data_IF_552515268249
#
_entry.id   IF_552515268249
#
_cell.length_a   1.000
_cell.length_b   1.000
_cell.length_c   1.000
_cell.angle_alpha   90.00
_cell.angle_beta   90.00
_cell.angle_gamma   90.00
#
_symmetry.space_group_name_H-M   'P 1'
#
loop_
_entity.id
_entity.type
_entity.pdbx_description
1 polymer ?
#
# COMPACT_ATOMS: atom_id res chain seq x y z
N UNK A 1 -11.87 15.40 -70.51
CA UNK A 1 -10.79 14.80 -71.23
C UNK A 1 -9.66 15.52 -70.46
N UNK A 2 -8.53 14.49 -69.86
CA UNK A 2 -8.07 13.36 -69.99
C UNK A 2 -8.08 12.63 -68.22
N UNK A 3 -8.53 11.73 -67.41
CA UNK A 3 -7.93 10.44 -67.33
C UNK A 3 -6.38 10.11 -66.43
N UNK A 4 -6.56 10.04 -65.07
CA UNK A 4 -6.34 8.50 -64.59
C UNK A 4 -6.69 8.55 -63.11
N UNK A 5 -8.07 7.76 -62.75
CA UNK A 5 -7.72 6.71 -62.35
C UNK A 5 -6.91 5.92 -60.61
N UNK A 6 -7.35 6.28 -59.51
CA UNK A 6 -7.06 5.23 -58.21
C UNK A 6 -6.92 4.07 -58.19
N UNK A 7 -6.04 2.90 -57.46
CA UNK A 7 -6.79 2.07 -57.03
C UNK A 7 -6.98 1.85 -55.67
N UNK A 8 -8.24 1.18 -55.11
CA UNK A 8 -9.00 0.90 -54.06
C UNK A 8 -8.86 -0.58 -53.79
N UNK A 9 -8.38 -0.34 -52.03
CA UNK A 9 -8.29 -1.65 -52.02
C UNK A 9 -8.90 -2.35 -50.87
N UNK A 10 -9.34 -3.64 -51.52
CA UNK A 10 -10.24 -4.41 -50.21
C UNK A 10 -9.89 -5.65 -50.39
N UNK A 11 -10.21 -6.39 -49.20
CA UNK A 11 -9.27 -7.86 -48.41
C UNK A 11 -9.09 -9.09 -48.88
N UNK A 12 -8.44 -9.93 -49.06
CA UNK A 12 -8.29 -11.29 -49.04
C UNK A 12 -8.84 -12.16 -48.07
N UNK A 13 -9.55 -13.20 -48.05
CA UNK A 13 -10.25 -13.86 -47.47
C UNK A 13 -9.42 -15.34 -48.37
N UNK A 14 -9.23 -16.20 -47.59
CA UNK A 14 -8.71 -17.58 -47.97
C UNK A 14 -9.71 -18.90 -47.73
N UNK A 15 -10.53 -19.41 -48.60
CA UNK A 15 -11.80 -20.21 -48.17
C UNK A 15 -11.10 -22.06 -48.01
N UNK A 16 -12.20 -22.59 -46.93
CA UNK A 16 -11.11 -23.59 -46.64
C UNK A 16 -11.85 -24.97 -47.50
N UNK A 17 -10.53 -26.09 -47.88
CA UNK A 17 -11.44 -27.03 -48.41
C UNK A 17 -11.69 -27.97 -47.85
N UNK A 18 -12.70 -28.19 -48.17
CA UNK A 18 -13.23 -29.85 -47.50
C UNK A 18 -12.56 -31.44 -47.88
N UNK A 19 -11.96 -32.33 -47.48
CA UNK A 19 -11.96 -33.75 -47.96
C UNK A 19 -12.25 -34.69 -46.72
N UNK A 20 -13.10 -35.59 -47.41
CA UNK A 20 -13.63 -36.31 -46.25
C UNK A 20 -13.23 -37.63 -45.66
N UNK A 21 -13.71 -38.56 -44.85
CA UNK A 21 -13.26 -39.31 -43.98
C UNK A 21 -12.89 -41.04 -44.38
N UNK A 22 -12.33 -42.19 -43.36
CA UNK A 22 -11.58 -43.06 -43.43
C UNK A 22 -10.99 -43.65 -42.56
N UNK A 23 -11.33 -43.90 -42.06
CA UNK A 23 -11.22 -44.94 -40.96
C UNK A 23 -9.44 -45.59 -40.72
N UNK A 24 -9.11 -45.52 -39.30
CA UNK A 24 -8.79 -46.79 -38.55
C UNK A 24 -8.12 -46.54 -37.33
N UNK A 25 -8.69 -48.04 -36.79
CA UNK A 25 -8.52 -48.02 -35.66
C UNK A 25 -7.60 -48.00 -34.62
N UNK A 26 -8.13 -48.14 -33.08
CA UNK A 26 -7.34 -47.69 -31.98
C UNK A 26 -6.50 -49.05 -31.21
N UNK A 27 -5.39 -48.57 -30.86
CA UNK A 27 -4.28 -49.23 -29.98
C UNK A 27 -3.68 -48.25 -28.93
N UNK A 28 -2.99 -48.54 -28.17
CA UNK A 28 -3.05 -48.12 -26.88
C UNK A 28 -1.73 -46.85 -26.62
N UNK A 29 -1.32 -45.97 -26.27
CA UNK A 29 -0.67 -44.86 -26.05
C UNK A 29 0.11 -45.37 -24.77
N UNK A 30 1.33 -46.15 -24.92
CA UNK A 30 2.06 -46.32 -23.78
C UNK A 30 2.79 -44.92 -23.11
N UNK A 31 2.08 -45.04 -21.51
CA UNK A 31 2.89 -44.31 -20.56
C UNK A 31 4.24 -43.96 -20.33
N UNK A 32 4.87 -42.99 -20.62
CA UNK A 32 6.22 -42.30 -20.73
C UNK A 32 6.48 -41.57 -19.54
N UNK A 33 6.94 -42.84 -18.05
CA UNK A 33 7.21 -42.36 -17.07
C UNK A 33 8.96 -41.57 -16.76
N UNK A 34 8.39 -40.40 -16.90
CA UNK A 34 9.38 -39.25 -16.22
C UNK A 34 10.78 -39.69 -14.88
N UNK A 35 11.75 -39.88 -14.76
CA UNK A 35 12.18 -40.11 -13.44
C UNK A 35 13.06 -39.30 -13.45
N UNK A 36 12.88 -38.13 -12.39
CA UNK A 36 13.75 -37.65 -12.13
C UNK A 36 14.48 -37.72 -10.55
N UNK A 37 15.24 -37.97 -11.02
CA UNK A 37 16.59 -38.75 -9.87
C UNK A 37 16.98 -37.56 -8.73
N UNK A 38 16.49 -37.37 -7.42
CA UNK A 38 16.81 -36.89 -6.29
C UNK A 38 18.07 -37.36 -5.56
N UNK A 39 18.95 -36.35 -5.80
CA UNK A 39 20.31 -36.62 -5.25
C UNK A 39 20.46 -36.36 -3.96
N UNK A 40 19.79 -37.26 -3.11
CA UNK A 40 20.03 -36.66 -1.46
C UNK A 40 21.60 -36.76 -1.13
N UNK A 41 22.06 -35.13 -0.89
CA UNK A 41 23.33 -35.27 0.09
C UNK A 41 23.25 -35.67 1.68
N UNK A 42 23.23 -36.99 1.85
CA UNK A 42 23.82 -37.64 3.32
C UNK A 42 25.23 -36.55 3.73
N UNK A 43 24.89 -36.42 4.70
CA UNK A 43 26.04 -35.86 5.91
C UNK A 43 26.31 -36.97 6.43
N UNK A 44 27.29 -37.89 6.79
CA UNK A 44 27.54 -38.95 7.52
C UNK A 44 28.31 -38.34 8.76
N UNK A 45 28.04 -38.51 10.04
CA UNK A 45 28.44 -38.08 11.44
C UNK A 45 29.11 -39.56 12.12
N UNK A 46 30.76 -39.80 12.00
CA UNK A 46 30.91 -40.85 12.61
C UNK A 46 31.90 -40.19 13.89
N UNK A 47 31.74 -40.55 14.83
CA UNK A 47 32.38 -39.92 16.05
C UNK A 47 34.13 -40.75 16.03
N UNK A 48 34.86 -40.06 16.64
CA UNK A 48 36.00 -40.99 16.94
C UNK A 48 37.47 -40.35 17.35
N UNK A 49 37.76 -39.42 18.80
CA UNK A 49 39.10 -39.12 19.14
C UNK A 49 40.19 -40.24 18.41
N UNK A 50 41.30 -39.56 18.45
CA UNK A 50 42.55 -39.72 19.00
C UNK A 50 44.01 -39.52 18.44
N UNK A 51 44.79 -38.39 19.11
CA UNK A 51 45.89 -37.81 19.48
C UNK A 51 47.16 -38.61 17.94
N UNK A 52 47.94 -37.55 17.94
CA UNK A 52 49.47 -37.94 17.15
C UNK A 52 50.00 -37.09 16.55
N UNK A 53 50.91 -36.20 17.22
CA UNK A 53 51.96 -35.44 16.63
C UNK A 53 52.52 -35.27 14.94
N UNK A 54 52.95 -34.35 14.63
CA UNK A 54 54.54 -34.13 13.96
C UNK A 54 54.68 -32.58 13.47
N UNK A 55 55.73 -31.98 13.81
CA UNK A 55 55.93 -30.51 13.31
C UNK A 55 56.34 -30.02 12.01
N UNK A 56 56.66 -28.58 12.18
CA UNK A 56 57.00 -27.70 11.15
C UNK A 56 56.31 -27.54 9.96
N UNK A 57 56.42 -26.26 9.96
CA UNK A 57 57.64 -25.11 9.97
C UNK A 57 56.72 -23.60 9.64
N UNK A 58 56.97 -22.75 10.09
CA UNK A 58 56.99 -21.20 10.18
C UNK A 58 56.60 -20.35 8.93
N UNK A 59 55.52 -19.61 8.98
CA UNK A 59 56.04 -18.07 8.69
C UNK A 59 55.09 -16.91 9.06
N UNK A 60 54.93 -16.09 10.23
CA UNK A 60 54.11 -14.65 10.35
C UNK A 60 54.73 -13.94 10.54
N UNK A 61 54.30 -12.86 10.01
CA UNK A 61 54.83 -11.39 10.15
C UNK A 61 54.53 -10.29 10.61
N UNK A 62 54.74 -9.65 12.00
CA UNK A 62 53.69 -8.63 12.50
C UNK A 62 55.11 -7.52 11.75
N UNK A 63 54.37 -6.42 11.82
CA UNK A 63 54.45 -4.82 11.40
C UNK A 63 53.87 -3.99 12.35
N UNK A 64 53.80 -3.09 12.90
CA UNK A 64 53.18 -2.27 13.65
C UNK A 64 53.16 -0.80 12.68
N UNK A 65 52.21 -0.19 12.75
CA UNK A 65 52.40 1.21 12.36
C UNK A 65 51.69 2.37 13.23
N UNK A 66 52.26 3.15 13.56
CA UNK A 66 51.97 4.67 14.28
C UNK A 66 51.60 5.87 13.71
N UNK A 67 50.90 6.56 14.04
CA UNK A 67 50.94 8.29 13.11
C UNK A 67 50.16 8.65 14.52
N UNK A 68 51.01 9.61 15.41
CA UNK A 68 51.16 10.99 15.41
C UNK A 68 49.97 12.03 15.67
N UNK A 69 50.21 12.61 16.80
CA UNK A 69 49.89 13.90 17.72
C UNK A 69 50.79 14.50 17.53
N UNK A 70 50.66 15.88 17.05
CA UNK A 70 51.28 17.29 16.95
C UNK A 70 50.05 18.61 18.10
N UNK A 71 50.70 19.33 18.60
CA UNK A 71 50.30 20.52 19.51
C UNK A 71 49.54 21.41 18.51
N UNK A 72 49.16 22.50 18.28
CA UNK A 72 49.46 23.54 19.80
C UNK A 72 47.56 24.20 19.64
N UNK A 73 47.57 25.14 20.72
CA UNK A 73 46.80 26.44 20.95
C UNK A 73 45.90 26.26 21.77
N UNK A 74 45.32 27.50 22.58
CA UNK A 74 44.47 27.19 23.50
C UNK A 74 43.73 28.43 23.43
N UNK A 75 42.92 28.51 24.25
CA UNK A 75 42.21 29.57 25.71
C UNK A 75 40.66 28.94 26.26
N UNK A 76 41.03 29.62 27.45
CA UNK A 76 39.84 29.20 27.97
C UNK A 76 38.09 29.41 27.86
N UNK A 77 37.65 28.89 28.61
CA UNK A 77 36.31 29.52 29.73
C UNK A 77 35.93 28.70 29.82
N UNK A 78 35.47 28.74 31.37
CA UNK A 78 34.31 27.72 31.73
C UNK A 78 33.13 28.28 32.34
N UNK A 79 32.07 27.81 31.75
CA UNK A 79 30.53 27.95 32.84
C UNK A 79 29.72 26.74 32.38
N UNK A 80 29.49 26.00 33.79
CA UNK A 80 27.95 26.11 34.72
C UNK A 80 27.13 24.70 33.78
N UNK A 81 27.05 23.73 34.28
CA UNK A 81 26.19 22.57 34.58
C UNK A 81 24.97 23.46 35.30
N UNK A 82 23.61 22.82 34.87
CA UNK A 82 22.62 22.83 35.47
C UNK A 82 21.68 21.97 35.81
N UNK A 83 21.08 21.18 36.55
CA UNK A 83 20.34 20.17 36.53
C UNK A 83 19.09 20.95 36.51
N UNK A 84 17.90 19.87 35.93
CA UNK A 84 16.33 20.04 36.14
C UNK A 84 15.97 19.84 37.36
N UNK A 85 15.51 21.01 37.61
CA UNK A 85 14.41 20.79 38.94
C UNK A 85 13.43 20.05 39.21
N UNK A 86 12.57 19.90 40.33
CA UNK A 86 11.33 18.54 40.74
C UNK A 86 10.25 19.60 40.33
N UNK A 87 9.16 18.59 39.63
CA UNK A 87 7.81 18.66 39.50
C UNK A 87 7.08 19.10 40.55
N UNK A 88 6.25 20.45 41.28
CA UNK A 88 5.34 20.15 42.32
C UNK A 88 3.90 19.49 41.87
N UNK A 89 3.72 19.43 43.28
CA UNK A 89 2.39 18.67 43.31
C UNK A 89 1.37 20.37 43.62
N UNK A 90 -0.29 19.82 43.17
CA UNK A 90 -1.17 20.56 43.36
C UNK A 90 -2.44 19.75 43.45
N UNK A 91 -2.90 20.00 44.49
CA UNK A 91 -3.83 19.24 45.19
C UNK A 91 -5.40 19.00 44.58
N UNK A 92 -6.08 17.66 44.51
CA UNK A 92 -7.23 17.45 44.79
C UNK A 92 -8.52 18.26 45.42
N UNK A 93 -9.34 18.63 44.93
CA UNK A 93 -10.79 18.87 45.22
C UNK A 93 -11.98 19.29 45.02
N UNK A 94 -13.16 18.56 45.16
CA UNK A 94 -14.26 18.91 44.69
C UNK A 94 -15.11 18.06 43.44
N UNK A 95 -15.99 17.25 44.46
CA UNK A 95 -17.03 16.69 43.61
C UNK A 95 -17.71 17.31 43.54
N UNK A 96 -18.83 17.83 42.17
CA UNK A 96 -20.31 18.16 42.24
C UNK A 96 -20.86 17.32 41.63
N UNK A 97 -22.18 16.93 42.32
CA UNK A 97 -23.10 16.26 41.82
C UNK A 97 -24.17 16.54 40.57
N UNK A 98 -23.92 15.71 39.69
CA UNK A 98 -25.47 15.47 38.73
C UNK A 98 -25.91 14.79 39.21
N UNK A 99 -27.61 15.63 39.58
CA UNK A 99 -28.43 14.60 39.90
C UNK A 99 -29.25 14.14 38.59
N UNK A 100 -29.63 12.86 38.77
CA UNK A 100 -30.30 11.97 38.44
C UNK A 100 -31.81 12.04 38.69
N UNK A 101 -32.80 12.17 37.35
CA UNK A 101 -33.84 12.12 37.52
C UNK A 101 -34.84 10.81 37.53
N UNK A 102 -35.19 10.06 38.21
CA UNK A 102 -35.79 8.58 37.95
C UNK A 102 -36.93 9.17 37.93
N UNK A 103 -37.77 8.61 36.49
CA UNK A 103 -39.42 8.54 36.45
C UNK A 103 -39.57 7.22 36.58
N UNK A 104 -40.57 6.75 37.30
CA UNK A 104 -41.31 5.71 37.52
C UNK A 104 -42.33 6.12 36.81
N UNK A 105 -43.03 5.03 36.26
CA UNK A 105 -43.87 4.84 35.65
C UNK A 105 -44.68 3.18 34.97
N UNK A 106 -44.95 2.32 35.87
CA UNK A 106 -46.24 1.15 36.02
C UNK A 106 -45.83 0.19 34.71
N UNK A 107 -46.17 -0.75 35.35
CA UNK A 107 -46.42 -2.31 34.32
C UNK A 107 -47.86 -1.90 34.22
N UNK A 108 -47.98 -2.61 32.54
CA UNK A 108 -48.52 -3.18 32.02
C UNK A 108 -48.51 -4.25 30.91
N UNK A 109 -49.02 -5.77 31.24
CA UNK A 109 -48.87 -7.05 30.45
C UNK A 109 -49.83 -7.03 29.31
N UNK A 110 -49.36 -7.69 28.34
CA UNK A 110 -49.52 -7.58 27.35
C UNK A 110 -50.91 -8.10 26.22
N UNK A 111 -51.05 -7.20 24.85
CA UNK A 111 -51.82 -7.38 24.05
C UNK A 111 -51.51 -8.14 23.28
N UNK A 112 -51.96 -9.80 22.77
CA UNK A 112 -51.66 -10.02 21.75
C UNK A 112 -52.04 -9.09 20.12
N UNK A 113 -51.23 -9.44 19.63
CA UNK A 113 -51.52 -8.79 18.13
C UNK A 113 -50.99 -9.86 17.42
N UNK A 114 -51.94 -10.40 16.50
CA UNK A 114 -51.78 -11.43 15.26
C UNK A 114 -50.51 -10.70 14.73
N UNK A 115 -49.61 -11.72 13.87
CA UNK A 115 -48.48 -11.86 13.23
C UNK A 115 -49.55 -11.70 11.87
N UNK A 116 -48.99 -10.10 11.03
CA UNK A 116 -49.06 -10.02 9.83
C UNK A 116 -47.71 -10.59 9.35
N UNK A 117 -48.01 -11.53 7.98
CA UNK A 117 -47.07 -12.15 7.33
C UNK A 117 -46.81 -10.78 6.61
N UNK A 118 -45.61 -10.60 7.28
CA UNK A 118 -44.71 -9.40 6.54
C UNK A 118 -43.90 -10.32 5.01
N UNK A 119 -44.32 -10.59 4.06
CA UNK A 119 -43.59 -10.78 2.75
C UNK A 119 -42.06 -9.87 2.81
N UNK A 120 -40.99 -10.30 3.15
CA UNK A 120 -40.01 -9.68 3.24
C UNK A 120 -40.04 -9.21 1.29
N UNK A 121 -39.89 -9.01 1.47
CA UNK A 121 -39.98 -8.16 -0.48
C UNK A 121 -38.36 -8.54 -0.76
N UNK A 122 -38.02 -9.25 -0.83
CA UNK A 122 -36.58 -9.23 -1.18
C UNK A 122 -36.20 -8.32 -2.77
N UNK A 123 -35.93 -6.93 -2.11
CA UNK A 123 -35.06 -5.96 -2.81
C UNK A 123 -33.64 -6.95 -3.32
N UNK A 124 -33.27 -7.34 -4.52
CA UNK A 124 -32.59 -7.64 -5.07
C UNK A 124 -30.90 -7.11 -4.59
N UNK A 125 -29.99 -7.70 -3.82
CA UNK A 125 -29.03 -6.83 -3.45
C UNK A 125 -28.48 -5.62 -4.40
N UNK A 126 -28.52 -4.51 -3.89
CA UNK A 126 -27.91 -3.52 -4.60
C UNK A 126 -26.66 -4.20 -5.63
N UNK A 127 -26.57 -3.54 -6.53
CA UNK A 127 -25.32 -4.13 -7.78
C UNK A 127 -24.40 -4.01 -7.04
N UNK A 128 -23.58 -5.17 -7.37
CA UNK A 128 -21.76 -5.46 -6.71
C UNK A 128 -21.42 -4.67 -7.09
N UNK A 129 -20.39 -3.69 -6.60
CA UNK A 129 -19.76 -2.79 -6.97
C UNK A 129 -18.23 -3.14 -6.96
N UNK A 130 -17.25 -2.90 -7.76
CA UNK A 130 -15.83 -3.48 -8.07
C UNK A 130 -15.72 -2.56 -6.95
N UNK A 131 -14.66 -2.49 -5.83
CA UNK A 131 -13.67 -1.12 -5.07
C UNK A 131 -13.15 -0.10 -6.09
N UNK A 132 -13.13 -0.70 -7.28
CA UNK A 132 -12.45 0.26 -8.60
C UNK A 132 -13.62 1.33 -8.92
N UNK A 133 -14.41 0.95 -9.45
CA UNK A 133 -16.13 1.56 -10.01
C UNK A 133 -16.30 1.78 -8.90
N UNK A 134 -16.39 1.58 -7.70
CA UNK A 134 -16.59 2.73 -6.52
C UNK A 134 -16.03 3.62 -6.25
N UNK A 135 -14.50 3.58 -6.25
CA UNK A 135 -13.85 4.79 -6.39
C UNK A 135 -13.70 5.93 -7.47
N UNK A 136 -14.21 4.87 -8.41
CA UNK A 136 -14.22 6.04 -10.12
C UNK A 136 -15.54 6.91 -10.56
N UNK A 137 -16.69 6.08 -9.16
CA UNK A 137 -17.93 6.51 -9.22
C UNK A 137 -17.96 7.81 -8.00
N UNK A 138 -17.45 7.71 -7.12
CA UNK A 138 -17.17 8.86 -5.42
C UNK A 138 -16.33 9.80 -6.43
N UNK A 139 -15.04 9.65 -7.47
CA UNK A 139 -14.34 10.84 -8.38
C UNK A 139 -15.45 11.33 -9.20
N UNK A 140 -16.39 10.78 -9.77
CA UNK A 140 -16.98 11.54 -10.67
C UNK A 140 -18.62 12.10 -10.32
N UNK A 141 -18.90 11.29 -9.39
CA UNK A 141 -20.68 11.67 -9.21
C UNK A 141 -20.16 12.80 -7.56
N UNK A 142 -19.39 12.42 -6.94
CA UNK A 142 -19.66 13.63 -5.25
C UNK A 142 -17.94 14.16 -5.42
N UNK A 143 -18.32 15.60 -4.79
CA UNK A 143 -17.28 16.08 -4.27
C UNK A 143 -16.79 16.00 -3.07
N UNK A 144 -17.22 14.82 -2.72
CA UNK A 144 -16.27 14.03 -1.47
C UNK A 144 -14.39 13.89 -1.43
N UNK A 145 -14.36 14.31 -0.53
CA UNK A 145 -12.52 14.47 0.09
C UNK A 145 -12.34 12.68 -0.10
N UNK A 146 -11.82 12.28 -0.51
CA UNK A 146 -11.62 10.51 -0.21
C UNK A 146 -10.80 10.58 0.93
N UNK A 147 -10.21 10.22 1.85
CA UNK A 147 -9.44 9.77 2.77
C UNK A 147 -8.49 8.77 3.32
N UNK A 148 -7.35 8.91 2.39
CA UNK A 148 -6.50 7.11 2.81
C UNK A 148 -5.46 7.06 3.33
N UNK A 149 -5.68 6.56 4.79
CA UNK A 149 -4.32 5.98 5.67
C UNK A 149 -3.86 5.00 5.27
N UNK A 150 -2.13 5.65 5.16
CA UNK A 150 -1.00 4.76 4.64
C UNK A 150 -0.90 3.35 5.69
N UNK A 151 -1.07 2.26 5.01
CA UNK A 151 -1.48 1.13 5.71
C UNK A 151 0.00 0.47 4.52
N UNK A 152 0.41 -0.74 5.85
CA UNK A 152 1.62 -1.24 5.35
C UNK A 152 1.95 -2.78 4.80
N UNK A 153 0.65 -2.90 5.59
CA UNK A 153 0.65 -4.75 5.95
C UNK A 153 -0.97 -5.14 6.29
N UNK A 154 -1.23 -6.24 6.22
CA UNK A 154 -2.57 -6.84 6.60
C UNK A 154 -2.51 -6.41 7.66
N UNK A 155 -2.01 -6.39 8.82
CA UNK A 155 -2.51 -6.24 9.96
C UNK A 155 -2.81 -4.37 10.42
N UNK A 156 -1.94 -3.25 9.51
CA UNK A 156 -2.33 -2.10 9.70
C UNK A 156 -3.44 -1.90 9.16
N UNK A 157 -3.87 -2.61 7.85
CA UNK A 157 -4.92 -2.76 7.01
C UNK A 157 -6.28 -3.31 7.69
N UNK A 158 -6.15 -3.80 8.53
CA UNK A 158 -7.09 -4.63 9.06
C UNK A 158 -7.50 -3.72 10.39
N UNK A 159 -6.57 -3.17 11.29
CA UNK A 159 -6.46 -1.75 11.89
C UNK A 159 -7.70 -0.60 11.11
N UNK A 160 -7.35 -0.29 10.29
CA UNK A 160 -7.97 1.45 9.59
C UNK A 160 -9.20 0.65 9.10
N UNK A 161 -9.30 -0.73 8.45
CA UNK A 161 -10.96 -1.34 8.59
C UNK A 161 -11.65 -1.10 9.90
N UNK A 162 -10.99 -1.43 10.59
CA UNK A 162 -11.60 -1.74 12.47
C UNK A 162 -12.11 -0.10 12.68
N UNK A 163 -11.45 1.13 12.39
CA UNK A 163 -11.33 2.60 12.88
C UNK A 163 -12.40 2.89 12.35
N UNK A 164 -12.68 2.14 10.93
CA UNK A 164 -14.06 3.02 9.98
C UNK A 164 -13.59 3.88 8.92
N UNK A 165 -12.51 3.77 8.25
CA UNK A 165 -11.92 3.86 7.28
C UNK A 165 -12.50 3.91 6.10
N UNK A 166 -13.07 4.39 5.09
CA UNK A 166 -13.79 4.09 3.91
C UNK A 166 -13.04 3.99 2.71
N UNK A 167 -11.29 3.96 2.68
CA UNK A 167 -10.60 3.85 1.79
C UNK A 167 -9.29 3.85 2.40
N UNK A 168 -8.75 2.94 1.45
CA UNK A 168 -7.03 2.70 2.17
C UNK A 168 -5.91 3.21 0.91
N UNK A 169 -4.75 3.71 1.43
CA UNK A 169 -3.57 3.99 0.55
C UNK A 169 -2.81 2.66 1.21
N UNK A 170 -1.94 1.66 0.22
CA UNK A 170 -0.80 1.01 0.76
C UNK A 170 0.53 2.35 -0.12
N UNK A 171 1.14 2.58 0.87
CA UNK A 171 2.15 3.18 0.55
C UNK A 171 3.69 1.86 0.05
N UNK A 172 4.18 2.49 -0.83
CA UNK A 172 5.43 1.93 -1.20
C UNK A 172 6.59 1.96 -0.47
N UNK A 173 6.85 3.17 0.55
CA UNK A 173 8.00 2.84 1.34
C UNK A 173 7.58 1.85 2.53
N UNK A 174 6.48 1.87 2.75
CA UNK A 174 6.08 1.25 3.86
C UNK A 174 5.83 -0.63 3.85
N UNK A 175 5.91 -1.00 2.27
CA UNK A 175 5.84 -2.27 1.67
C UNK A 175 7.19 -2.65 1.55
N UNK A 176 8.44 -1.51 1.01
CA UNK A 176 9.67 -1.48 1.13
C UNK A 176 10.29 -1.85 2.68
N UNK A 177 9.87 -1.37 3.82
CA UNK A 177 10.04 -1.15 4.98
C UNK A 177 10.10 -2.71 5.59
N UNK A 178 8.51 -2.96 5.29
CA UNK A 178 7.86 -4.14 6.17
C UNK A 178 7.95 -5.22 5.32
N UNK A 179 8.35 -5.18 4.24
CA UNK A 179 8.80 -6.77 3.20
C UNK A 179 9.98 -7.14 2.95
N UNK A 180 10.74 -6.33 2.64
CA UNK A 180 12.11 -6.38 2.38
C UNK A 180 13.33 -5.83 3.73
N UNK A 181 12.49 -5.10 4.74
CA UNK A 181 13.76 -4.43 6.17
C UNK A 181 14.27 -3.28 5.07
N UNK A 182 14.01 -3.01 4.32
CA UNK A 182 14.70 -1.93 3.07
C UNK A 182 14.30 -0.31 3.30
N UNK A 183 15.07 0.53 2.66
CA UNK A 183 14.56 1.82 2.72
C UNK A 183 13.99 2.19 1.48
N UNK A 184 13.07 3.41 0.97
CA UNK A 184 12.64 3.59 -0.51
C UNK A 184 13.21 3.60 -1.55
N UNK A 185 14.08 2.77 -1.96
CA UNK A 185 15.32 3.63 -2.86
C UNK A 185 14.66 2.99 -4.54
N UNK A 186 13.70 2.10 -4.50
CA UNK A 186 13.08 1.40 -5.83
C UNK A 186 13.82 0.04 -5.43
N UNK A 187 13.75 -0.61 -4.62
CA UNK A 187 14.31 -2.02 -4.48
C UNK A 187 13.26 -3.43 -4.19
N UNK A 188 11.87 -2.58 -3.79
CA UNK A 188 10.45 -3.07 -4.18
C UNK A 188 10.68 -3.97 -5.76
N UNK A 189 10.33 -5.01 -6.06
CA UNK A 189 9.92 -5.77 -7.29
C UNK A 189 8.47 -5.24 -7.12
N UNK A 190 7.87 -5.59 -8.43
CA UNK A 190 6.70 -5.55 -9.21
C UNK A 190 5.95 -6.90 -8.25
N UNK A 191 6.63 -8.00 -8.22
CA UNK A 191 5.90 -9.69 -7.36
C UNK A 191 5.75 -8.85 -5.36
N UNK A 192 6.98 -7.80 -5.34
CA UNK A 192 6.52 -7.44 -3.57
C UNK A 192 5.09 -6.72 -3.70
N UNK A 193 4.96 -5.42 -4.46
CA UNK A 193 4.17 -4.43 -4.31
C UNK A 193 2.66 -5.42 -4.90
N UNK A 194 2.72 -6.18 -5.60
CA UNK A 194 1.27 -6.47 -6.06
C UNK A 194 0.99 -7.41 -5.24
N UNK A 195 2.24 -8.23 -4.97
CA UNK A 195 1.51 -9.60 -3.50
C UNK A 195 0.79 -8.92 -2.57
N UNK A 196 1.65 -7.85 -2.55
CA UNK A 196 1.28 -6.78 -0.96
C UNK A 196 0.06 -6.38 -1.38
N UNK A 197 -0.44 -5.78 -2.52
CA UNK A 197 -1.78 -5.09 -2.89
C UNK A 197 -2.76 -5.94 -2.66
N UNK A 198 -2.59 -7.03 -3.22
CA UNK A 198 -3.59 -8.35 -3.77
C UNK A 198 -3.94 -8.21 -1.89
N UNK A 199 -3.19 -8.47 -1.44
CA UNK A 199 -3.40 -9.26 -0.11
C UNK A 199 -4.33 -8.09 0.89
N UNK A 200 -4.20 -6.76 0.85
CA UNK A 200 -5.05 -5.68 1.39
C UNK A 200 -6.06 -5.44 0.58
N UNK A 201 -6.13 -5.13 -0.71
CA UNK A 201 -7.19 -5.44 -1.27
C UNK A 201 -8.39 -6.27 -1.33
N UNK A 202 -7.86 -7.53 -0.61
CA UNK A 202 -8.70 -8.38 -0.51
C UNK A 202 -9.06 -8.74 0.51
N UNK A 203 -9.13 -8.15 1.80
CA UNK A 203 -9.40 -8.03 3.12
C UNK A 203 -10.85 -7.36 3.04
N UNK A 204 -11.31 -6.64 2.37
CA UNK A 204 -12.70 -6.30 1.83
C UNK A 204 -13.01 -6.07 0.39
N UNK A 205 -13.29 -7.47 0.04
CA UNK A 205 -13.15 -6.97 -1.89
C UNK A 205 -14.58 -6.95 -2.26
N UNK A 206 -15.32 -6.46 -1.14
CA UNK A 206 -16.93 -5.96 -2.05
C UNK A 206 -16.50 -4.34 -1.65
N UNK A 207 -15.82 -3.78 -0.70
CA UNK A 207 -16.23 -2.90 -0.01
C UNK A 207 -15.12 -1.78 -0.42
N UNK A 208 -13.93 -1.73 0.30
CA UNK A 208 -12.71 -0.64 0.84
C UNK A 208 -12.13 -0.26 -0.38
N UNK A 209 -12.35 1.14 -1.21
CA UNK A 209 -11.29 0.90 -2.09
C UNK A 209 -9.54 1.18 -1.91
N UNK A 210 -9.05 0.19 -1.87
CA UNK A 210 -7.41 0.65 -2.19
C UNK A 210 -7.02 1.16 -3.35
N UNK A 211 -6.08 2.47 -2.99
CA UNK A 211 -4.81 3.29 -3.87
C UNK A 211 -3.80 2.58 -3.50
N UNK A 212 -3.12 2.12 -4.39
CA UNK A 212 -1.52 1.65 -4.38
C UNK A 212 -0.56 1.95 -5.46
N UNK A 213 0.57 2.42 -4.19
CA UNK A 213 1.81 2.69 -5.27
C UNK A 213 2.38 1.68 -6.11
N UNK A 214 2.66 2.11 -7.40
CA UNK A 214 2.96 1.67 -8.14
C UNK A 214 4.26 2.01 -9.21
N UNK A 215 5.28 2.84 -8.44
CA UNK A 215 6.52 3.21 -8.16
C UNK A 215 6.75 4.06 -9.81
N UNK A 216 7.38 3.82 -10.88
CA UNK A 216 7.71 3.86 -12.39
C UNK A 216 6.83 2.90 -13.24
N UNK A 217 6.02 1.79 -12.60
CA UNK A 217 5.86 0.71 -13.79
C UNK A 217 6.59 -0.05 -13.73
N UNK A 218 7.77 -0.23 -13.06
CA UNK A 218 9.15 -1.18 -12.89
C UNK A 218 9.76 -1.68 -14.03
N UNK A 219 9.57 -0.80 -15.10
CA UNK A 219 10.37 -1.10 -16.67
C UNK A 219 9.75 -0.13 -17.54
N UNK A 220 9.87 -0.45 -18.65
CA UNK A 220 9.27 -0.20 -20.01
C UNK A 220 7.75 -0.41 -20.02
N UNK A 221 7.37 0.38 -21.34
CA UNK A 221 5.49 -0.14 -21.74
C UNK A 221 4.93 -1.35 -21.34
N UNK A 222 5.67 -2.69 -21.76
CA UNK A 222 5.52 -3.96 -21.80
C UNK A 222 5.21 -4.21 -20.50
N UNK A 223 6.29 -3.76 -19.26
CA UNK A 223 6.35 -4.23 -17.50
C UNK A 223 5.13 -3.42 -17.51
N UNK A 224 5.07 -2.34 -17.43
CA UNK A 224 3.85 -1.51 -16.89
C UNK A 224 2.80 -2.02 -17.55
N UNK A 225 2.56 -2.34 -18.34
CA UNK A 225 1.03 -3.44 -19.23
C UNK A 225 0.82 -4.37 -18.07
N UNK A 226 1.94 -5.12 -17.95
CA UNK A 226 1.54 -6.20 -16.97
C UNK A 226 1.45 -5.62 -15.76
N UNK A 227 1.95 -5.29 -15.38
CA UNK A 227 2.19 -4.28 -13.78
C UNK A 227 0.13 -4.10 -13.38
N UNK A 228 -0.13 -3.02 -14.11
CA UNK A 228 -1.44 -3.16 -14.72
C UNK A 228 -2.12 -3.95 -15.05
N UNK A 229 -2.28 -4.41 -15.68
CA UNK A 229 -3.40 -5.97 -15.56
C UNK A 229 -3.15 -6.84 -14.12
N UNK A 230 -1.82 -7.15 -13.43
CA UNK A 230 -2.15 -7.70 -12.52
C UNK A 230 -2.57 -6.77 -11.08
N UNK A 231 -2.41 -5.77 -10.96
CA UNK A 231 -3.04 -4.62 -10.15
C UNK A 231 -4.96 -4.82 -10.52
N UNK A 232 -4.92 -4.74 -11.68
CA UNK A 232 -6.64 -4.99 -11.56
C UNK A 232 -6.63 -6.30 -10.84
N UNK A 233 -6.08 -7.51 -11.49
CA UNK A 233 -6.60 -8.62 -11.29
C UNK A 233 -6.23 -8.87 -9.56
N UNK A 234 -5.84 -8.11 -9.06
CA UNK A 234 -5.49 -7.60 -7.58
C UNK A 234 -6.71 -7.06 -6.38
N UNK A 235 -7.82 -6.90 -7.62
CA UNK A 235 -8.75 -5.83 -6.98
C UNK A 235 -8.13 -4.63 -6.58
N UNK A 236 -6.92 -3.69 -6.97
CA UNK A 236 -6.51 -2.53 -6.67
C UNK A 236 -7.62 -1.72 -7.24
N UNK A 237 -8.03 -0.46 -6.57
CA UNK A 237 -8.91 0.55 -7.08
C UNK A 237 -8.49 1.08 -7.93
N UNK A 238 -7.17 1.56 -7.31
CA UNK A 238 -6.52 2.63 -8.20
C UNK A 238 -4.64 2.85 -7.81
N UNK A 239 -4.13 3.23 -8.26
CA UNK A 239 -3.08 3.47 -8.79
C UNK A 239 -2.35 4.85 -8.99
N UNK A 240 -1.01 4.82 -8.49
CA UNK A 240 -0.60 5.94 -9.18
C UNK A 240 1.54 5.38 -9.89
N UNK A 241 1.53 6.65 -10.60
CA UNK A 241 2.72 6.22 -12.08
C UNK A 241 3.62 6.79 -12.04
N UNK A 242 4.50 7.39 -11.28
CA UNK A 242 5.58 8.82 -11.20
C UNK A 242 6.92 8.71 -12.38
N UNK A 243 7.12 10.11 -12.78
CA UNK A 243 7.98 10.48 -13.80
C UNK A 243 9.53 10.14 -13.02
N UNK A 244 9.69 9.35 -11.88
CA UNK A 244 11.56 9.31 -11.81
C UNK A 244 12.17 8.29 -12.58
N UNK A 245 13.10 8.12 -12.53
CA UNK A 245 13.90 7.06 -13.16
C UNK A 245 13.91 5.87 -12.32
N UNK A 246 14.35 4.26 -12.64
CA UNK A 246 13.42 3.70 -12.52
C UNK A 246 14.10 3.24 -10.94
N UNK A 247 15.60 3.73 -10.27
CA UNK A 247 16.00 3.76 -9.86
C UNK A 247 15.41 4.64 -8.52
N UNK A 248 13.92 4.98 -8.38
CA UNK A 248 13.19 6.32 -7.47
C UNK A 248 13.76 5.71 -6.25
N UNK A 249 13.28 7.34 -5.91
CA UNK A 249 13.30 7.42 -4.47
C UNK A 249 12.47 8.07 -3.70
N UNK A 250 12.29 7.55 -2.08
CA UNK A 250 10.91 8.49 -1.62
C UNK A 250 10.59 10.66 -1.96
N UNK A 251 9.45 10.71 -2.29
CA UNK A 251 9.09 11.73 -2.77
C UNK A 251 9.76 12.51 -1.98
N UNK A 252 9.96 12.56 -0.26
CA UNK A 252 10.20 13.13 0.67
C UNK A 252 12.14 13.75 0.62
N UNK A 253 12.71 12.63 -0.20
CA UNK A 253 14.05 12.74 0.10
C UNK A 253 14.55 13.72 -1.16
N UNK A 254 16.14 14.39 -0.59
CA UNK A 254 16.40 15.35 -1.76
C UNK A 254 17.13 14.70 -2.83
N UNK A 255 17.76 15.08 -4.09
CA UNK A 255 18.33 14.67 -5.24
C UNK A 255 17.72 13.62 -6.20
N UNK A 256 16.43 13.71 -6.17
CA UNK A 256 15.31 12.87 -6.97
C UNK A 256 16.19 13.42 -8.69
N UNK A 257 15.75 12.30 -8.98
CA UNK A 257 15.91 12.33 -10.82
C UNK A 257 14.21 11.93 -11.62
N UNK A 258 13.90 12.89 -12.54
CA UNK A 258 12.98 12.46 -13.20
C UNK A 258 13.67 12.60 -15.01
N UNK A 259 12.91 11.61 -15.56
CA UNK A 259 13.19 11.29 -16.92
C UNK A 259 12.40 12.40 -17.17
N UNK A 260 12.69 12.33 -18.96
CA UNK A 260 12.22 13.29 -19.52
C UNK A 260 10.76 13.15 -19.60
N UNK A 261 9.85 14.39 -20.07
CA UNK A 261 8.50 13.98 -20.16
C UNK A 261 7.99 13.48 -21.52
N UNK A 262 8.47 12.80 -22.69
CA UNK A 262 8.06 11.83 -23.14
C UNK A 262 8.36 10.24 -22.76
N UNK A 263 9.56 10.02 -21.93
CA UNK A 263 9.51 9.15 -21.41
C UNK A 263 8.29 8.37 -20.25
N UNK A 264 8.30 9.22 -19.61
CA UNK A 264 6.93 9.68 -18.63
C UNK A 264 5.57 9.27 -19.12
N UNK A 265 4.97 10.45 -20.04
CA UNK A 265 4.41 10.08 -21.13
C UNK A 265 3.88 8.81 -21.91
N UNK A 266 5.31 8.22 -22.25
CA UNK A 266 4.71 6.57 -22.22
C UNK A 266 4.21 5.36 -21.61
N UNK A 267 4.78 5.90 -20.31
CA UNK A 267 4.08 5.23 -18.57
C UNK A 267 3.35 5.39 -19.29
N UNK A 268 2.19 6.60 -19.30
CA UNK A 268 0.98 7.05 -18.95
C UNK A 268 -0.02 6.16 -19.96
N UNK A 269 0.56 6.71 -21.51
CA UNK A 269 0.13 5.88 -22.17
C UNK A 269 -0.12 4.42 -22.05
N UNK A 270 0.85 3.52 -21.72
CA UNK A 270 0.79 2.04 -21.48
C UNK A 270 0.15 1.96 -20.19
N UNK A 271 0.36 2.32 -19.52
CA UNK A 271 -1.21 2.02 -18.33
C UNK A 271 -2.51 2.62 -18.81
N UNK A 272 -2.66 3.64 -19.12
CA UNK A 272 -3.83 3.75 -19.84
C UNK A 272 -4.43 2.63 -21.21
N UNK A 273 -3.60 1.99 -22.08
CA UNK A 273 -4.14 1.76 -22.79
C UNK A 273 -4.01 -0.06 -22.34
N UNK A 274 -3.48 -0.49 -21.15
CA UNK A 274 -3.87 -1.50 -20.32
C UNK A 274 -5.20 -1.57 -19.77
N UNK A 275 -6.17 -0.49 -18.87
CA UNK A 275 -6.95 -0.12 -18.44
C UNK A 275 -8.05 -0.70 -19.58
N UNK A 276 -7.64 0.47 -20.61
CA UNK A 276 -9.24 0.16 -22.13
C UNK A 276 -8.87 -1.41 -22.31
N UNK A 277 -7.65 -2.07 -22.77
CA UNK A 277 -7.69 -3.12 -23.21
C UNK A 277 -8.47 -4.07 -21.98
N UNK A 278 -8.53 -3.95 -20.83
CA UNK A 278 -9.17 -4.76 -19.80
C UNK A 278 -10.50 -4.20 -19.51
N UNK A 279 -11.15 -3.13 -19.90
CA UNK A 279 -12.32 -2.28 -19.38
C UNK A 279 -12.75 -2.39 -18.25
N UNK A 280 -11.35 -2.48 -17.46
CA UNK A 280 -11.32 -1.73 -16.03
C UNK A 280 -11.34 -0.31 -15.85
N UNK A 281 -12.19 -0.32 -14.45
CA UNK A 281 -12.28 1.18 -13.40
C UNK A 281 -11.48 1.25 -12.99
N UNK A 282 -10.28 1.09 -12.98
CA UNK A 282 -9.27 1.10 -12.06
C UNK A 282 -8.62 2.62 -12.32
N UNK A 283 -8.59 3.41 -11.17
CA UNK A 283 -8.13 4.62 -11.32
C UNK A 283 -6.47 5.12 -11.84
N UNK A 284 -6.28 5.68 -12.62
CA UNK A 284 -5.02 5.64 -13.06
C UNK A 284 -4.62 7.50 -12.45
N UNK A 285 -3.62 7.29 -11.75
CA UNK A 285 -3.41 9.00 -10.77
C UNK A 285 -1.37 8.78 -11.70
N UNK A 286 -1.63 9.91 -12.23
CA UNK A 286 -0.29 10.73 -12.63
C UNK A 286 0.50 11.59 -11.65
N UNK A 287 1.16 11.49 -11.83
CA UNK A 287 2.09 11.23 -10.39
C UNK A 287 3.13 11.98 -11.25
N UNK A 288 4.25 13.42 -10.29
CA UNK A 288 5.43 14.10 -11.06
C UNK A 288 5.64 14.41 -9.43
N UNK A 289 7.32 14.17 -9.48
CA UNK A 289 8.33 14.17 -8.82
C UNK A 289 9.03 15.37 -8.84
N UNK A 290 8.90 16.08 -10.41
CA UNK A 290 9.97 17.26 -10.86
C UNK A 290 9.93 18.22 -10.21
N UNK A 291 8.67 18.69 -9.28
CA UNK A 291 8.92 19.72 -8.66
C UNK A 291 9.98 20.36 -8.00
N UNK A 292 10.79 19.56 -7.65
CA UNK A 292 12.65 19.92 -6.97
C UNK A 292 13.37 20.38 -7.63
N UNK A 293 13.44 19.53 -9.02
CA UNK A 293 14.60 19.51 -10.21
C UNK A 293 14.23 20.69 -10.95
N UNK A 294 12.98 21.08 -11.33
CA UNK A 294 12.33 21.47 -12.76
C UNK A 294 11.43 22.41 -12.85
N UNK A 295 11.16 22.67 -11.26
CA UNK A 295 10.13 23.33 -10.84
C UNK A 295 8.39 23.39 -10.93
N UNK A 296 8.25 24.46 -10.70
CA UNK A 296 6.15 24.23 -10.64
C UNK A 296 5.34 24.13 -12.46
N UNK A 297 5.66 24.82 -13.24
CA UNK A 297 5.86 24.86 -14.32
C UNK A 297 5.85 23.93 -15.44
N UNK A 298 7.11 23.18 -15.03
CA UNK A 298 7.08 21.98 -15.66
C UNK A 298 6.48 20.44 -15.00
N UNK A 299 6.09 20.52 -13.83
CA UNK A 299 5.04 19.90 -13.80
C UNK A 299 4.12 19.86 -14.02
N UNK A 300 3.40 21.08 -13.70
CA UNK A 300 1.78 21.78 -14.41
C UNK A 300 1.70 21.18 -15.84
N UNK A 301 3.04 21.29 -16.50
CA UNK A 301 2.54 21.38 -18.21
C UNK A 301 2.96 19.26 -18.27
N UNK A 302 3.51 19.02 -17.80
CA UNK A 302 3.49 16.78 -17.11
C UNK A 302 2.17 16.82 -16.78
N UNK A 303 1.26 17.03 -15.92
CA UNK A 303 0.19 16.97 -15.80
C UNK A 303 -0.97 17.31 -16.54
N UNK A 304 -0.63 18.35 -17.14
CA UNK A 304 -2.08 18.41 -18.32
C UNK A 304 -1.66 17.90 -19.41
N UNK A 305 -0.62 17.27 -19.59
CA UNK A 305 -0.08 16.01 -20.73
C UNK A 305 -0.49 14.51 -20.05
N UNK A 306 -0.35 13.97 -18.94
CA UNK A 306 -1.02 13.37 -18.77
C UNK A 306 -2.40 12.69 -18.71
N UNK A 307 -3.02 14.21 -17.70
CA UNK A 307 -4.84 14.23 -18.56
C UNK A 307 -5.26 14.25 -19.84
N UNK A 308 -4.39 14.77 -20.30
CA UNK A 308 -4.67 14.52 -22.14
C UNK A 308 -4.41 13.23 -22.57
N UNK A 309 -4.14 12.68 -21.39
CA UNK A 309 -4.08 10.88 -22.23
C UNK A 309 -4.61 9.81 -21.11
N UNK A 310 -5.50 10.47 -20.39
CA UNK A 310 -6.99 10.13 -19.54
C UNK A 310 -6.46 9.89 -18.46
N UNK A 311 -5.46 10.06 -17.86
CA UNK A 311 -5.21 10.15 -16.38
C UNK A 311 -6.23 10.49 -15.92
N UNK A 312 -6.65 9.84 -14.66
CA UNK A 312 -8.34 9.81 -13.97
C UNK A 312 -7.74 11.26 -13.21
N UNK A 313 -6.73 11.21 -12.17
CA UNK A 313 -6.45 11.97 -11.11
C UNK A 313 -4.77 12.53 -11.36
N UNK A 314 -4.54 13.52 -10.68
CA UNK A 314 -3.07 14.43 -10.63
C UNK A 314 -2.36 13.96 -9.23
N UNK A 315 -1.51 13.74 -9.12
CA UNK A 315 -0.65 14.22 -7.88
C UNK A 315 1.13 14.93 -8.11
N UNK A 316 0.55 15.88 -7.82
CA UNK A 316 2.03 17.01 -8.26
C UNK A 316 2.48 16.45 -6.58
N UNK A 317 4.05 16.01 -6.48
CA UNK A 317 4.34 15.65 -5.57
C UNK A 317 5.66 17.05 -4.46
N UNK A 318 5.00 16.86 -3.44
CA UNK A 318 6.65 18.03 -2.40
C UNK A 318 6.09 19.36 -2.58
N UNK A 319 4.64 19.88 -2.74
CA UNK A 319 4.17 21.08 -2.49
C UNK A 319 5.24 21.78 -1.39
N UNK A 320 5.49 23.33 -2.12
CA UNK A 320 6.54 24.04 -1.12
C UNK A 320 5.36 24.73 -0.01
N UNK A 321 4.57 25.04 -0.19
CA UNK A 321 3.21 25.89 0.73
C UNK A 321 1.83 25.63 0.72
N UNK A 322 1.36 25.97 1.06
CA UNK A 322 -0.16 26.13 1.06
C UNK A 322 -0.75 26.64 0.15
N UNK A 323 -0.51 27.66 -0.32
CA UNK A 323 -0.60 28.73 -1.31
C UNK A 323 -0.46 28.24 -2.89
N UNK A 324 0.67 27.58 -3.78
CA UNK A 324 1.31 27.08 -3.83
C UNK A 324 0.28 25.29 -4.45
N UNK A 325 -0.44 24.76 -3.68
CA UNK A 325 -1.36 23.43 -3.41
C UNK A 325 -2.67 23.77 -4.06
N UNK A 326 -3.15 25.21 -3.01
CA UNK A 326 -4.00 25.99 -3.60
C UNK A 326 -4.55 26.35 -5.14
N UNK A 327 -3.06 26.78 -5.45
CA UNK A 327 -3.04 27.16 -6.87
C UNK A 327 -3.12 26.25 -7.98
N UNK A 328 -2.76 25.10 -7.19
CA UNK A 328 -2.46 23.79 -8.37
C UNK A 328 -3.93 23.05 -8.35
N UNK A 329 -5.06 23.41 -7.64
CA UNK A 329 -6.21 22.92 -7.05
C UNK A 329 -7.20 23.73 -8.63
N UNK A 330 -7.19 25.11 -8.16
CA UNK A 330 -8.08 25.82 -9.37
C UNK A 330 -7.61 25.43 -10.84
N UNK A 331 -6.13 25.49 -11.06
CA UNK A 331 -5.44 25.07 -12.53
C UNK A 331 -6.01 23.87 -13.26
N UNK A 332 -6.05 22.60 -12.26
CA UNK A 332 -6.25 21.82 -12.53
C UNK A 332 -7.66 21.11 -12.50
N UNK A 333 -8.69 22.15 -12.19
CA UNK A 333 -10.27 21.70 -12.10
C UNK A 333 -10.86 21.99 -13.77
N UNK A 334 -11.66 21.00 -13.72
CA UNK A 334 -12.68 19.93 -12.58
C UNK A 334 -11.94 18.85 -12.56
N UNK A 335 -10.20 18.54 -13.18
CA UNK A 335 -9.60 17.43 -13.05
C UNK A 335 -9.34 17.33 -11.58
N UNK A 336 -9.56 15.67 -11.04
CA UNK A 336 -9.05 15.58 -9.36
C UNK A 336 -7.73 15.77 -9.22
N UNK A 337 -7.08 16.76 -8.61
CA UNK A 337 -5.72 15.85 -7.54
C UNK A 337 -6.07 15.31 -6.33
N UNK A 338 -4.69 14.52 -5.85
CA UNK A 338 -4.71 13.99 -4.91
C UNK A 338 -3.79 15.06 -4.08
N UNK A 339 -3.61 14.87 -2.89
CA UNK A 339 -2.48 15.32 -2.13
C UNK A 339 -1.74 14.76 -1.55
N UNK A 340 -0.45 14.25 -0.84
CA UNK A 340 -0.21 13.56 -0.60
C UNK A 340 0.69 14.31 1.63
N UNK A 341 0.57 13.44 1.68
CA UNK A 341 1.22 13.69 3.49
C UNK A 341 1.89 13.25 4.08
N UNK A 342 3.18 13.80 4.61
CA UNK A 342 4.23 12.68 5.08
C UNK A 342 4.39 13.78 6.25
N UNK A 343 4.02 13.51 7.41
CA UNK A 343 4.22 14.64 8.90
C UNK A 343 5.93 14.04 8.77
N UNK A 344 6.60 15.54 8.84
CA UNK A 344 7.86 16.05 9.21
C UNK A 344 8.63 15.81 7.55
N UNK A 345 8.00 15.64 6.96
CA UNK A 345 9.04 15.60 6.07
C UNK A 345 8.90 17.26 4.96
N UNK A 346 8.77 17.40 3.53
CA UNK A 346 9.24 18.96 2.85
C UNK A 346 8.37 19.18 2.75
N UNK A 347 6.53 18.88 2.73
CA UNK A 347 5.49 19.71 2.69
C UNK A 347 4.96 19.64 3.79
N UNK A 348 4.48 21.51 3.86
CA UNK A 348 3.96 21.50 5.07
C UNK A 348 2.49 20.77 5.77
N UNK A 349 2.36 20.76 6.66
CA UNK A 349 1.34 19.89 7.41
C UNK A 349 -0.20 20.46 6.44
N UNK A 350 -1.19 19.57 6.03
CA UNK A 350 -2.29 20.38 5.91
C UNK A 350 -3.38 19.18 6.67
N UNK A 351 -4.31 19.32 7.18
CA UNK A 351 -5.29 18.70 8.21
C UNK A 351 -6.39 18.66 6.59
N UNK A 352 -7.14 17.35 7.11
CA UNK A 352 -8.11 17.37 6.33
C UNK A 352 -9.39 18.25 5.74
N UNK A 353 -9.59 19.02 6.36
CA UNK A 353 -10.73 19.78 6.68
C UNK A 353 -9.63 20.86 5.42
N UNK A 354 -8.78 21.59 5.73
CA UNK A 354 -8.09 22.37 4.69
C UNK A 354 -7.88 22.03 3.36
N UNK A 355 -7.52 21.17 3.27
CA UNK A 355 -7.70 19.75 2.30
C UNK A 355 -9.06 20.21 1.40
N UNK A 356 -10.06 19.89 2.04
CA UNK A 356 -11.21 19.66 1.15
C UNK A 356 -11.82 20.97 1.12
N UNK A 357 -11.60 22.07 1.87
CA UNK A 357 -11.49 23.35 1.21
C UNK A 357 -10.69 24.09 0.27
N UNK A 358 -9.58 23.24 0.12
CA UNK A 358 -8.98 23.81 -1.58
C UNK A 358 -9.66 23.00 -2.47
N UNK A 359 -10.33 22.06 -2.21
CA UNK A 359 -10.89 21.37 -3.05
C UNK A 359 -10.26 19.97 -3.73
N UNK A 360 -8.96 19.58 -2.87
CA UNK A 360 -8.76 18.14 -3.31
C UNK A 360 -10.04 16.84 -3.42
N UNK A 361 -9.40 16.25 -3.91
CA UNK A 361 -10.25 14.98 -4.20
C UNK A 361 -9.97 13.95 -3.30
N UNK A 362 -8.53 13.82 -3.39
CA UNK A 362 -8.15 12.54 -2.34
C UNK A 362 -6.88 12.90 -1.35
N UNK A 363 -7.01 12.72 -0.21
CA UNK A 363 -5.64 12.90 0.77
C UNK A 363 -5.35 11.67 1.40
N UNK A 364 -3.94 11.48 0.74
CA UNK A 364 -3.29 10.29 1.64
C UNK A 364 -2.05 11.01 2.90
N UNK A 365 -2.40 9.86 3.69
CA UNK A 365 -1.35 9.68 4.80
C UNK A 365 -0.51 8.66 4.67
N UNK A 366 0.56 8.55 4.07
CA UNK A 366 1.38 7.48 3.45
C UNK A 366 2.23 6.87 4.50
N UNK A 367 2.81 7.59 5.96
CA UNK A 367 3.34 7.09 7.28
C UNK A 367 2.39 6.77 8.53
N UNK A 368 1.05 7.13 8.41
CA UNK A 368 -0.03 6.91 9.77
C UNK A 368 -0.02 5.50 10.55
N UNK A 369 -0.09 4.30 9.39
CA UNK A 369 0.39 3.26 9.93
C UNK A 369 2.06 2.94 10.59
N UNK A 370 2.84 3.09 9.70
CA UNK A 370 4.17 3.08 9.56
C UNK A 370 5.34 3.43 11.19
N UNK A 371 4.75 4.93 11.11
CA UNK A 371 5.36 5.76 11.99
C UNK A 371 5.22 5.61 13.40
N UNK A 372 3.86 5.18 13.63
CA UNK A 372 3.21 5.27 15.11
C UNK A 372 3.76 3.74 15.46
N UNK A 373 3.60 2.59 14.61
CA UNK A 373 4.00 1.32 14.79
C UNK A 373 5.48 1.30 14.78
N UNK A 374 6.72 1.87 14.16
CA UNK A 374 7.94 2.09 14.95
C UNK A 374 8.28 2.55 16.01
N UNK A 375 7.57 3.81 16.29
CA UNK A 375 7.98 4.06 17.80
C UNK A 375 7.39 3.22 18.89
N UNK A 376 6.38 2.10 18.65
CA UNK A 376 5.32 1.73 19.74
C UNK A 376 6.60 0.22 19.92
N UNK A 377 6.71 -0.20 18.46
CA UNK A 377 7.72 -1.45 18.67
C UNK A 377 9.15 -1.32 19.12
N UNK A 378 9.82 -0.26 18.74
CA UNK A 378 11.30 0.72 19.22
C UNK A 378 11.16 0.32 20.93
N UNK A 379 10.20 1.14 21.24
CA UNK A 379 10.11 1.46 22.92
C UNK A 379 9.65 0.03 23.75
N UNK A 380 8.75 -0.95 23.28
CA UNK A 380 8.82 -2.06 23.47
C UNK A 380 10.09 -2.75 23.39
N UNK A 381 10.72 -2.98 22.37
CA UNK A 381 12.16 -2.94 22.75
C UNK A 381 12.92 -3.16 23.42
N UNK A 382 13.04 -1.93 23.72
CA UNK A 382 14.06 -0.57 24.40
C UNK A 382 13.79 -1.33 25.51
N UNK A 383 12.76 -1.54 25.84
CA UNK A 383 11.64 -2.01 27.71
C UNK A 383 12.26 -3.35 28.15
N UNK A 384 12.05 -3.95 26.92
CA UNK A 384 12.37 -5.71 27.11
C UNK A 384 13.66 -5.67 27.09
N UNK A 385 14.62 -4.93 26.72
CA UNK A 385 16.42 -5.27 26.78
C UNK A 385 16.28 -4.42 27.86
N UNK A 386 15.55 -4.02 28.55
CA UNK A 386 15.87 -3.30 30.18
C UNK A 386 15.77 -4.37 31.03
N UNK A 387 14.46 -4.37 30.80
CA UNK A 387 14.22 -5.02 32.34
C UNK A 387 13.43 -6.74 31.72
N UNK A 388 13.47 -7.18 30.89
CA UNK A 388 13.32 -8.22 30.64
C UNK A 388 11.83 -8.70 30.46
N UNK A 389 10.74 -7.48 29.89
CA UNK A 389 9.67 -7.51 29.98
C UNK A 389 8.81 -6.55 29.15
N UNK A 390 8.12 -6.50 28.29
CA UNK A 390 7.58 -5.19 27.53
C UNK A 390 6.27 -4.23 28.51
N UNK A 391 5.75 -5.35 29.14
CA UNK A 391 5.02 -4.76 30.28
C UNK A 391 3.44 -4.32 29.47
N UNK A 392 3.06 -5.23 28.78
CA UNK A 392 1.70 -5.18 28.15
C UNK A 392 0.94 -5.87 29.16
N UNK A 393 1.32 -6.77 30.03
CA UNK A 393 0.66 -6.90 30.92
C UNK A 393 -0.62 -6.09 32.10
N UNK A 394 -2.03 -6.01 32.04
CA UNK A 394 -3.02 -5.02 32.64
C UNK A 394 -3.11 -4.13 31.11
N UNK A 395 -2.62 -4.01 29.98
CA UNK A 395 -3.23 -3.15 28.99
C UNK A 395 -4.55 -3.61 28.25
N UNK A 396 -5.05 -4.53 28.54
CA UNK A 396 -6.27 -4.92 28.02
C UNK A 396 -6.02 -5.76 26.56
N UNK A 397 -5.00 -5.88 26.22
CA UNK A 397 -4.29 -6.40 24.74
C UNK A 397 -4.00 -7.81 25.13
N UNK A 398 -4.81 -8.88 24.33
CA UNK A 398 -4.50 -9.93 24.17
C UNK A 398 -4.50 -10.66 23.19
N UNK A 399 -3.80 -11.90 22.93
CA UNK A 399 -3.83 -12.51 21.75
C UNK A 399 -5.11 -12.81 20.56
N UNK A 400 -6.53 -12.96 21.88
CA UNK A 400 -8.18 -12.69 21.07
C UNK A 400 -8.12 -11.30 20.29
N UNK A 401 -8.15 -10.17 21.15
CA UNK A 401 -8.13 -8.99 20.56
C UNK A 401 -7.21 -9.03 19.19
N UNK A 402 -6.27 -9.40 19.22
CA UNK A 402 -5.71 -8.92 17.73
C UNK A 402 -5.93 -9.85 16.76
N UNK A 403 -6.58 -11.23 16.98
CA UNK A 403 -7.40 -12.16 16.14
C UNK A 403 -8.40 -11.72 15.56
N UNK A 404 -9.45 -10.66 16.45
CA UNK A 404 -10.92 -10.24 16.47
C UNK A 404 -10.36 -9.01 15.34
N UNK A 405 -9.19 -8.33 15.58
CA UNK A 405 -9.22 -7.02 14.47
C UNK A 405 -8.72 -7.80 13.16
N UNK A 406 -7.89 -9.16 13.18
CA UNK A 406 -7.49 -10.01 11.63
C UNK A 406 -8.42 -10.36 11.27
N UNK A 407 -10.43 -10.43 11.71
CA UNK A 407 -11.08 -11.28 11.26
C UNK A 407 -11.49 -12.64 11.72
N UNK A 408 -10.98 -12.64 13.32
CA UNK A 408 -11.28 -14.39 14.02
C UNK A 408 -12.79 -14.53 13.82
N UNK A 409 -13.94 -13.68 13.91
CA UNK A 409 -15.13 -13.98 14.13
C UNK A 409 -15.48 -14.05 12.32
N UNK A 410 -15.06 -13.50 11.54
CA UNK A 410 -15.01 -13.59 9.95
C UNK A 410 -14.84 -15.32 9.89
N UNK A 411 -13.81 -15.89 10.39
CA UNK A 411 -13.43 -17.15 9.43
C UNK A 411 -14.14 -18.32 10.99
N UNK A 412 -14.30 -17.76 12.04
CA UNK A 412 -15.41 -18.99 12.75
C UNK A 412 -16.71 -18.63 11.68
N UNK A 413 -16.85 -17.75 11.47
CA UNK A 413 -18.46 -18.03 11.05
C UNK A 413 -18.46 -19.04 9.51
N UNK A 414 -17.32 -18.90 8.74
CA UNK A 414 -17.02 -19.26 7.74
C UNK A 414 -16.89 -21.40 8.29
N UNK A 415 -16.49 -20.90 9.03
CA UNK A 415 -16.62 -22.94 9.24
C UNK A 415 -17.76 -22.98 9.69
N UNK A 416 -19.09 -22.36 10.06
CA UNK A 416 -19.86 -22.87 10.99
C UNK A 416 -21.34 -23.07 9.83
N UNK A 417 -20.82 -21.75 8.82
CA UNK A 417 -21.57 -21.94 7.97
C UNK A 417 -21.32 -22.40 6.87
N UNK A 418 -20.40 -23.70 6.90
CA UNK A 418 -19.47 -24.70 6.16
C UNK A 418 -20.12 -25.87 6.66
N UNK A 419 -20.64 -26.14 8.02
CA UNK A 419 -21.32 -27.12 8.94
C UNK A 419 -20.34 -27.53 9.87
N UNK A 420 -19.21 -26.86 9.82
CA UNK A 420 -17.60 -27.15 10.89
C UNK A 420 -18.12 -26.88 12.23
N UNK A 421 -17.50 -27.28 13.04
CA UNK A 421 -18.06 -27.26 14.78
C UNK A 421 -16.61 -27.06 15.62
N UNK A 422 -15.45 -26.83 14.91
CA UNK A 422 -14.58 -26.64 15.06
C UNK A 422 -14.22 -25.47 16.50
N UNK A 423 -14.97 -24.52 16.41
CA UNK A 423 -15.56 -23.14 17.06
C UNK A 423 -16.53 -23.53 18.01
N UNK A 424 -17.15 -24.21 18.01
CA UNK A 424 -18.31 -24.49 18.77
C UNK A 424 -18.23 -24.17 20.56
N UNK A 425 -17.05 -24.33 20.75
CA UNK A 425 -16.75 -24.31 21.99
C UNK A 425 -16.02 -22.75 22.63
N UNK A 426 -15.93 -21.69 21.50
CA UNK A 426 -15.62 -20.79 21.50
C UNK A 426 -13.97 -20.71 21.36
N UNK A 427 -12.90 -19.88 21.40
CA UNK A 427 -11.30 -19.77 21.16
C UNK A 427 -10.63 -19.32 22.21
#
# INVERSE_FOLDING_TARGET
MMTTTSPTFLPLIPEMHHMDNGSHESGPIDRVTLNLAVESLSYHVTSGNSLGSEAQSLKTTSIENEASVGQSDGTYTKQNKTEPAPIEDTPTDSMSALSVKTHHDTASSPKVQKASQDTVATSLPTEFMSPATNLKRRLVNTKDLIVCPGVYDGFSARIALSVGFDALYMTGAGTTASRLGQPDLGLAQLSDMRAHADMIANLDPAGTPLIADMDTGYGGPNTITLAVQQYIRANVAGFHIEDQVLTKRCGHLSGKKVVSADVYLSRIRAAKAAIDKAHSDIVLIARTDALQQLGYDECVARLHAARALGADVGLLEGFKDKEQAARAVKEFAPWPLLLNIVENGHSPLFTVDEAREMGFRIIIFSFAGLAPAYGAIKGAYDKLKREGVTGIQGSGITPKEIFDVCGLGECMRVDEEAGGEDFKGGV
#
